data_IF_185281700187
#
_entry.id   IF_185281700187
#
_cell.length_a   1.000
_cell.length_b   1.000
_cell.length_c   1.000
_cell.angle_alpha   90.00
_cell.angle_beta   90.00
_cell.angle_gamma   90.00
#
_symmetry.space_group_name_H-M   'P 1'
#
loop_
_entity.id
_entity.type
_entity.pdbx_description
1 polymer ?
#
# COMPACT_ATOMS: atom_id res chain seq x y z
N UNK A 1 17.61 -8.92 -8.04
CA UNK A 1 16.42 -8.82 -8.72
C UNK A 1 15.97 -7.26 -8.91
N UNK A 2 16.28 -6.63 -10.01
CA UNK A 2 16.06 -4.99 -10.45
C UNK A 2 14.93 -4.31 -8.90
N UNK A 3 15.36 -3.59 -8.45
CA UNK A 3 14.41 -3.30 -7.52
C UNK A 3 13.09 -2.00 -8.61
N UNK A 4 12.04 -2.43 -8.24
CA UNK A 4 10.48 -1.84 -8.58
C UNK A 4 11.00 -0.28 -8.56
N UNK A 5 10.23 0.54 -9.72
CA UNK A 5 10.72 1.79 -9.80
C UNK A 5 10.57 2.53 -8.27
N UNK A 6 8.79 2.09 -7.71
CA UNK A 6 8.16 2.84 -6.59
C UNK A 6 8.77 2.21 -5.49
N UNK A 7 9.83 1.08 -5.32
CA UNK A 7 10.17 1.17 -3.71
C UNK A 7 11.19 2.08 -3.28
N UNK A 8 11.07 2.97 -2.79
CA UNK A 8 11.89 4.10 -2.05
C UNK A 8 13.05 3.31 -0.60
N UNK A 9 12.33 2.11 -0.24
CA UNK A 9 13.11 1.97 0.76
C UNK A 9 12.68 -0.33 0.60
N UNK A 10 13.77 -1.08 1.45
CA UNK A 10 13.14 -2.31 2.10
C UNK A 10 12.54 -2.24 2.98
N UNK A 11 11.53 -3.47 2.93
CA UNK A 11 10.68 -3.40 4.40
C UNK A 11 11.41 -5.27 4.99
N UNK A 12 11.59 -5.29 5.82
CA UNK A 12 12.26 -6.32 6.84
C UNK A 12 11.09 -7.34 6.80
N UNK A 13 10.90 -8.87 6.29
CA UNK A 13 9.84 -10.13 6.80
C UNK A 13 9.26 -9.13 7.76
N UNK A 14 9.84 -9.43 8.86
CA UNK A 14 8.84 -9.24 10.19
C UNK A 14 7.93 -8.09 10.32
N UNK A 15 8.24 -6.86 9.32
CA UNK A 15 7.53 -5.97 9.36
C UNK A 15 6.18 -5.72 8.66
N UNK A 16 7.02 -7.01 7.35
CA UNK A 16 5.67 -6.96 6.47
C UNK A 16 4.92 -8.27 6.46
N UNK A 17 5.42 -9.41 7.88
CA UNK A 17 4.00 -9.71 9.01
C UNK A 17 3.30 -9.31 9.52
N UNK A 18 3.97 -8.13 9.92
CA UNK A 18 2.98 -7.51 11.22
C UNK A 18 2.28 -6.37 10.63
N UNK A 19 2.66 -6.08 9.20
CA UNK A 19 1.62 -5.11 8.60
C UNK A 19 0.05 -6.11 8.07
N UNK A 20 0.42 -7.57 7.53
CA UNK A 20 -0.35 -8.42 6.94
C UNK A 20 -1.43 -8.86 8.16
N UNK A 21 -0.74 -8.81 9.55
CA UNK A 21 -1.46 -9.43 10.66
C UNK A 21 -2.26 -7.82 11.32
N UNK A 22 -1.96 -6.81 10.88
CA UNK A 22 -2.83 -5.37 11.32
C UNK A 22 -3.80 -5.57 10.27
N UNK A 23 -3.26 -5.70 9.12
CA UNK A 23 -4.95 -5.64 8.19
C UNK A 23 -6.03 -6.67 8.18
N UNK A 24 -5.44 -7.97 8.26
CA UNK A 24 -6.07 -9.00 9.06
C UNK A 24 -7.42 -8.74 10.27
N UNK A 25 -6.59 -8.21 11.38
CA UNK A 25 -7.35 -7.53 12.59
C UNK A 25 -8.58 -6.55 12.11
N UNK A 26 -8.38 -6.00 11.13
CA UNK A 26 -9.05 -5.10 10.56
C UNK A 26 -9.81 -5.07 9.70
N UNK A 27 -9.71 -6.45 8.90
CA UNK A 27 -10.42 -6.80 7.83
C UNK A 27 -12.00 -6.51 7.92
N UNK A 28 -12.84 -7.02 9.27
CA UNK A 28 -14.24 -6.95 9.31
C UNK A 28 -14.76 -5.52 9.42
N UNK A 29 -13.85 -4.83 9.66
CA UNK A 29 -14.21 -3.07 10.01
C UNK A 29 -15.09 -2.33 9.42
N UNK A 30 -14.66 -2.64 8.45
CA UNK A 30 -15.31 -1.89 7.12
C UNK A 30 -14.22 -0.66 6.50
N UNK A 31 -13.24 -0.64 7.29
CA UNK A 31 -12.36 0.87 7.41
C UNK A 31 -11.27 0.37 6.01
N UNK A 32 -10.68 -0.76 5.53
CA UNK A 32 -10.05 -0.65 4.38
C UNK A 32 -10.54 -0.59 2.82
N UNK A 33 -9.50 0.31 2.77
CA UNK A 33 -10.23 0.70 1.01
C UNK A 33 -9.02 -0.39 0.28
N UNK A 34 -9.88 -0.60 -1.08
CA UNK A 34 -8.54 -1.87 -2.11
C UNK A 34 -8.70 -1.34 -3.59
N UNK A 35 -7.95 -1.92 -3.76
CA UNK A 35 -7.34 -0.75 -5.09
C UNK A 35 -7.03 0.12 -5.32
N UNK A 36 -5.68 0.63 -6.06
CA UNK A 36 -5.44 1.57 -6.99
C UNK A 36 -6.03 3.21 -6.69
N UNK A 37 -7.50 2.97 -7.27
CA UNK A 37 -8.04 3.79 -6.91
C UNK A 37 -9.49 4.26 -6.20
N UNK A 38 -9.26 3.70 -5.02
CA UNK A 38 -9.98 3.86 -3.61
C UNK A 38 -9.32 4.12 -2.39
N UNK A 39 -7.44 4.03 -2.70
CA UNK A 39 -6.17 4.14 -2.20
C UNK A 39 -6.16 5.26 -2.54
N UNK A 40 -6.23 5.55 -3.74
CA UNK A 40 -5.83 7.59 -4.06
C UNK A 40 -6.51 8.42 -4.09
N UNK A 41 -8.30 7.86 -3.98
CA UNK A 41 -8.68 8.68 -3.01
C UNK A 41 -8.84 8.83 -1.84
N UNK A 42 -8.27 7.99 -0.71
CA UNK A 42 -8.19 7.97 0.48
C UNK A 42 -7.30 8.71 0.89
N UNK A 43 -6.41 8.98 0.21
CA UNK A 43 -5.11 9.65 0.41
C UNK A 43 -5.22 11.15 -0.46
N UNK A 44 -5.70 11.54 -1.07
CA UNK A 44 -6.40 12.79 -1.65
C UNK A 44 -7.15 13.48 -0.58
N UNK A 45 -8.16 12.89 0.15
CA UNK A 45 -8.78 12.99 1.02
C UNK A 45 -8.52 13.08 2.42
N UNK A 46 -7.54 12.89 2.38
CA UNK A 46 -6.53 13.12 3.99
C UNK A 46 -7.14 11.62 5.21
N UNK A 47 -7.56 10.79 4.81
CA UNK A 47 -8.47 9.78 5.70
C UNK A 47 -7.85 8.61 5.54
N UNK A 48 -6.80 8.52 4.71
CA UNK A 48 -5.59 7.17 4.60
C UNK A 48 -4.94 7.35 5.91
N UNK A 49 -4.44 6.03 6.75
CA UNK A 49 -3.75 6.06 7.97
C UNK A 49 -2.18 5.06 7.56
N UNK A 50 -2.33 3.90 6.61
CA UNK A 50 -1.39 3.29 6.41
C UNK A 50 -1.86 2.95 5.14
N UNK A 51 -1.29 2.97 3.82
CA UNK A 51 -1.25 2.48 3.09
C UNK A 51 -0.24 1.44 2.48
N UNK A 52 -0.76 0.58 1.97
CA UNK A 52 0.20 -0.60 1.60
C UNK A 52 0.34 -0.99 0.07
N UNK A 53 1.27 -1.37 -0.60
CA UNK A 53 1.78 -1.27 -2.06
C UNK A 53 1.99 -2.76 -1.84
N UNK A 54 1.73 -3.33 -2.75
CA UNK A 54 2.19 -5.06 -3.51
C UNK A 54 3.65 -4.70 -3.92
N UNK A 55 4.30 -5.55 -3.69
CA UNK A 55 5.75 -5.50 -4.58
C UNK A 55 5.60 -5.95 -5.86
N UNK A 56 4.63 -7.03 -5.85
CA UNK A 56 4.27 -7.25 -7.39
C UNK A 56 3.81 -6.87 -8.56
N UNK A 57 3.22 -6.14 -8.45
CA UNK A 57 1.69 -5.49 -9.14
C UNK A 57 2.77 -5.56 -10.66
N UNK A 58 1.75 -5.71 -11.77
CA UNK A 58 2.18 -5.18 -13.14
C UNK A 58 0.84 -5.16 -13.55
N UNK A 59 0.70 -3.59 -14.61
CA UNK A 59 1.72 -2.78 -14.44
C UNK A 59 2.19 -1.89 -13.45
N UNK A 60 3.63 -1.79 -13.29
CA UNK A 60 4.00 -1.14 -12.18
C UNK A 60 3.61 0.27 -12.05
N UNK A 61 3.01 0.92 -13.21
CA UNK A 61 2.65 1.99 -14.11
C UNK A 61 1.50 2.58 -13.03
N UNK A 62 0.48 1.13 -12.45
CA UNK A 62 -0.61 1.85 -11.68
C UNK A 62 -0.20 1.88 -10.57
N UNK A 63 0.95 1.66 -9.83
CA UNK A 63 0.89 2.27 -8.42
C UNK A 63 2.46 3.40 -8.25
N UNK A 64 3.18 3.64 -9.51
CA UNK A 64 4.50 4.28 -8.79
C UNK A 64 3.90 5.98 -8.80
N UNK A 65 2.30 6.45 -8.58
CA UNK A 65 2.22 7.52 -8.44
C UNK A 65 2.12 7.68 -6.93
N UNK A 66 2.23 6.17 -6.19
CA UNK A 66 1.21 6.43 -4.41
C UNK A 66 2.24 6.77 -3.69
N UNK A 67 4.14 6.93 -3.66
CA UNK A 67 4.34 7.06 -3.13
C UNK A 67 4.63 8.55 -2.87
N UNK A 68 4.47 9.17 -3.93
CA UNK A 68 4.57 10.44 -3.96
C UNK A 68 3.13 11.53 -4.04
N UNK A 69 2.15 10.67 -3.44
CA UNK A 69 0.60 11.51 -2.82
C UNK A 69 0.82 11.46 -0.98
N UNK A 70 1.96 10.28 -0.64
CA UNK A 70 1.53 10.12 0.65
C UNK A 70 2.16 11.05 1.66
#
# INVERSE_FOLDING_TARGET
>A
MAGKIFVEYEVSKEDSEKVLDALEAVKESGNIRKGVNETTKAIERGIAKLVVVAMDVQPEEIVMHIPALC
#
